data_IF_082796275667
#
_entry.id   IF_082796275667
#
_cell.length_a   1.000
_cell.length_b   1.000
_cell.length_c   1.000
_cell.angle_alpha   90.00
_cell.angle_beta   90.00
_cell.angle_gamma   90.00
#
_symmetry.space_group_name_H-M   'P 1'
#
loop_
_entity.id
_entity.type
_entity.pdbx_description
1 polymer ?
#
# COMPACT_ATOMS: atom_id res chain seq x y z
N UNK A 1 4.97 14.19 -11.75
CA UNK A 1 5.58 14.29 -10.30
C UNK A 1 3.92 13.98 -9.70
N UNK A 2 4.30 12.65 -8.65
CA UNK A 2 2.96 12.33 -8.15
C UNK A 2 3.70 12.66 -6.54
N UNK A 3 3.07 14.08 -6.60
CA UNK A 3 2.81 14.49 -5.14
C UNK A 3 1.71 13.67 -4.31
N UNK A 4 2.04 12.97 -3.72
CA UNK A 4 0.53 12.69 -2.24
C UNK A 4 1.18 13.52 -0.71
N UNK A 5 0.40 14.39 -1.03
CA UNK A 5 0.71 15.91 -0.17
C UNK A 5 0.43 15.78 1.28
N UNK A 6 -0.67 14.30 1.36
CA UNK A 6 -2.02 14.29 2.35
C UNK A 6 -1.74 13.25 3.46
N UNK A 7 -2.11 13.76 4.70
CA UNK A 7 -2.14 12.81 5.77
C UNK A 7 -2.71 11.91 5.90
N UNK A 8 -4.02 11.63 4.55
CA UNK A 8 -5.19 10.85 4.19
C UNK A 8 -4.76 9.64 4.20
N UNK A 9 -3.62 9.10 3.71
CA UNK A 9 -3.68 7.80 4.50
C UNK A 9 -3.94 7.00 5.44
N UNK A 10 -2.56 8.03 6.63
CA UNK A 10 -2.89 7.57 7.84
C UNK A 10 -4.28 7.85 8.16
N UNK A 11 -4.82 9.06 8.28
CA UNK A 11 -6.70 9.16 9.16
C UNK A 11 -7.71 8.70 8.49
N UNK A 12 -7.35 7.44 6.92
CA UNK A 12 -8.01 6.91 6.84
C UNK A 12 -8.23 5.55 6.92
N UNK A 13 -6.50 5.22 7.59
CA UNK A 13 -6.18 3.86 8.04
C UNK A 13 -6.67 4.03 9.49
N UNK A 14 -6.58 5.14 10.30
CA UNK A 14 -6.57 4.98 11.69
C UNK A 14 -8.27 4.99 11.43
N UNK A 15 -9.32 5.51 11.03
CA UNK A 15 -10.44 5.71 10.41
C UNK A 15 -11.06 4.48 10.27
N UNK A 16 -10.45 3.32 9.71
CA UNK A 16 -11.12 2.09 9.41
C UNK A 16 -11.05 1.33 10.45
N UNK A 17 -9.63 1.75 11.40
CA UNK A 17 -9.09 1.22 12.76
C UNK A 17 -10.73 1.55 13.57
N UNK A 18 -10.77 2.30 13.45
CA UNK A 18 -12.55 3.19 14.22
C UNK A 18 -11.49 3.64 15.58
N UNK A 19 -10.47 4.38 14.94
CA UNK A 19 -9.48 5.00 15.88
C UNK A 19 -9.40 6.47 15.60
N UNK A 20 -10.28 7.17 16.68
CA UNK A 20 -10.33 8.44 16.60
C UNK A 20 -8.87 9.20 16.72
N UNK A 21 -8.32 10.12 15.34
CA UNK A 21 -7.18 10.52 15.35
C UNK A 21 -7.21 11.84 15.24
N UNK A 22 -6.90 12.53 16.90
CA UNK A 22 -7.32 13.87 16.76
C UNK A 22 -5.91 14.36 16.84
N UNK A 23 -4.76 14.05 16.23
CA UNK A 23 -3.46 14.27 16.33
C UNK A 23 -2.06 13.26 15.87
N UNK A 24 -1.92 13.22 14.66
CA UNK A 24 -0.92 12.33 13.94
C UNK A 24 0.11 13.25 15.46
N UNK A 25 1.62 12.92 15.81
CA UNK A 25 2.96 13.26 16.00
C UNK A 25 3.10 13.87 14.79
N UNK A 26 4.11 14.79 14.80
CA UNK A 26 5.03 15.38 13.72
C UNK A 26 6.57 14.39 13.82
N UNK A 27 5.98 13.18 13.07
CA UNK A 27 7.28 12.36 13.34
C UNK A 27 8.04 12.90 11.66
N UNK A 28 8.96 12.38 11.48
CA UNK A 28 9.81 12.93 10.26
C UNK A 28 9.12 12.77 9.32
N UNK A 29 8.60 13.41 8.39
CA UNK A 29 7.85 12.54 7.34
C UNK A 29 8.61 12.60 6.11
N UNK A 30 8.80 10.78 6.04
CA UNK A 30 9.57 10.74 4.38
C UNK A 30 8.43 10.05 3.59
N UNK A 31 8.38 11.55 2.40
CA UNK A 31 7.87 11.75 1.41
C UNK A 31 8.00 10.88 0.06
N UNK A 32 9.66 9.88 0.31
CA UNK A 32 9.20 9.03 -0.43
C UNK A 32 9.46 7.65 0.04
N UNK A 33 8.73 6.46 -0.77
CA UNK A 33 8.40 5.34 -0.01
C UNK A 33 9.72 4.81 0.40
N UNK A 34 10.70 4.74 -0.59
CA UNK A 34 12.05 4.30 -0.66
C UNK A 34 12.45 5.06 0.97
N UNK A 35 12.43 6.01 1.04
CA UNK A 35 13.06 6.74 2.62
C UNK A 35 12.39 6.58 3.54
N UNK A 36 11.00 6.78 3.81
CA UNK A 36 10.21 6.08 4.72
C UNK A 36 10.64 4.25 4.95
N UNK A 37 10.54 3.29 4.06
CA UNK A 37 11.13 2.13 4.47
C UNK A 37 12.55 1.59 4.80
N UNK A 38 13.63 2.90 4.24
CA UNK A 38 15.18 2.68 4.61
C UNK A 38 15.02 3.19 6.27
N UNK A 39 14.29 4.33 6.48
CA UNK A 39 14.02 4.31 8.37
C UNK A 39 13.49 3.15 8.86
N UNK A 40 12.13 2.74 8.19
CA UNK A 40 11.87 1.54 8.98
C UNK A 40 12.63 0.38 9.46
N UNK A 41 13.45 0.52 8.33
CA UNK A 41 14.43 -1.08 8.23
C UNK A 41 15.96 -0.74 9.26
N UNK A 42 15.97 0.59 9.10
CA UNK A 42 16.83 1.03 10.27
C UNK A 42 16.28 1.06 11.53
N UNK A 43 14.46 0.70 11.79
CA UNK A 43 14.64 0.69 13.11
C UNK A 43 13.87 1.89 13.78
N UNK A 44 13.78 2.82 13.08
CA UNK A 44 13.65 4.59 13.23
C UNK A 44 12.36 4.61 13.67
N UNK A 45 11.52 3.83 13.25
CA UNK A 45 10.01 3.65 13.50
C UNK A 45 8.62 2.80 12.70
N UNK A 46 7.64 2.92 12.58
CA UNK A 46 6.81 3.12 11.82
C UNK A 46 6.36 2.89 10.44
N UNK A 47 6.46 2.40 9.97
CA UNK A 47 6.28 3.11 8.09
C UNK A 47 4.44 2.46 7.19
N UNK A 48 3.48 3.44 7.02
CA UNK A 48 2.47 2.29 6.39
C UNK A 48 2.91 2.83 5.15
N UNK A 49 3.29 1.63 4.13
CA UNK A 49 3.14 1.69 2.67
C UNK A 49 2.11 0.49 2.16
N UNK A 50 3.20 0.93 0.57
CA UNK A 50 2.35 -0.67 -0.16
C UNK A 50 2.69 -2.02 -0.48
N UNK A 51 2.23 -3.04 0.03
CA UNK A 51 2.83 -4.28 0.19
C UNK A 51 2.98 -4.41 -0.69
N UNK A 52 3.11 -4.16 -2.10
CA UNK A 52 3.65 -4.26 -3.10
C UNK A 52 5.45 -4.19 -3.22
N UNK A 53 5.92 -3.06 -2.50
CA UNK A 53 7.45 -2.31 -2.13
C UNK A 53 7.90 -3.05 -1.09
N UNK A 54 6.87 -4.20 -0.18
CA UNK A 54 7.35 -4.32 0.95
C UNK A 54 7.59 -5.94 0.88
N UNK A 55 7.26 -6.65 0.02
CA UNK A 55 7.18 -8.10 -0.12
C UNK A 55 8.48 -8.35 0.26
N UNK A 56 9.81 -8.31 -0.24
CA UNK A 56 11.15 -9.12 -0.12
C UNK A 56 11.88 -8.53 1.50
N UNK A 57 11.40 -7.21 2.08
CA UNK A 57 11.43 -7.03 3.42
C UNK A 57 10.95 -7.90 4.19
N UNK A 58 9.36 -7.73 4.26
CA UNK A 58 8.95 -8.52 5.05
C UNK A 58 9.04 -10.33 4.65
N UNK A 59 9.22 -10.84 3.77
CA UNK A 59 10.11 -12.27 3.33
C UNK A 59 11.52 -12.69 4.40
N UNK A 60 12.46 -11.55 3.83
CA UNK A 60 13.66 -11.63 4.47
C UNK A 60 13.20 -11.05 5.91
N UNK A 61 12.19 -10.72 6.56
CA UNK A 61 12.82 -10.38 8.13
C UNK A 61 12.96 -8.96 8.49
N UNK A 62 13.36 -8.21 7.22
CA UNK A 62 13.70 -7.04 7.47
C UNK A 62 13.02 -6.44 8.37
N UNK A 63 12.02 -6.04 7.84
CA UNK A 63 10.64 -5.94 8.24
C UNK A 63 9.27 -6.79 9.02
N UNK A 64 8.93 -5.99 10.19
CA UNK A 64 7.92 -7.55 10.23
C UNK A 64 6.55 -6.08 10.48
N UNK A 65 5.21 -7.28 10.01
CA UNK A 65 4.19 -6.68 10.16
C UNK A 65 3.72 -6.46 11.54
N UNK A 66 3.34 -5.02 11.64
CA UNK A 66 2.72 -4.68 12.98
C UNK A 66 1.30 -5.47 13.23
N UNK A 67 1.45 -6.19 14.19
CA UNK A 67 0.36 -6.83 14.78
C UNK A 67 0.24 -6.87 16.42
N UNK A 68 -1.35 -5.92 16.34
CA UNK A 68 -1.79 -6.03 17.69
C UNK A 68 -1.95 -7.01 18.40
N UNK A 69 -2.11 -6.81 19.56
CA UNK A 69 -2.09 -8.64 20.86
C UNK A 69 -3.25 -8.61 21.17
N UNK A 70 -4.23 -6.87 20.92
CA UNK A 70 -5.44 -7.08 21.70
C UNK A 70 -6.93 -7.25 20.35
N UNK A 71 -6.96 -6.51 19.67
CA UNK A 71 -7.76 -6.14 18.56
C UNK A 71 -7.07 -6.61 17.06
N UNK A 72 -7.58 -7.51 16.21
CA UNK A 72 -7.20 -7.44 14.62
C UNK A 72 -6.81 -6.35 14.49
N UNK A 73 -6.00 -5.88 13.49
CA UNK A 73 -5.98 -4.97 12.45
C UNK A 73 -7.11 -5.45 11.36
N UNK A 74 -7.87 -4.38 11.36
CA UNK A 74 -8.72 -4.87 9.80
C UNK A 74 -7.85 -4.05 8.12
N UNK A 75 -7.77 -4.95 7.10
CA UNK A 75 -7.24 -5.13 6.31
C UNK A 75 -8.11 -3.35 5.50
N UNK A 76 -7.30 -2.55 4.80
CA UNK A 76 -7.44 -1.34 4.35
C UNK A 76 -6.76 -1.08 3.51
N UNK A 77 -7.60 -1.20 2.50
CA UNK A 77 -7.18 -0.48 1.32
C UNK A 77 -7.07 1.34 0.63
N UNK A 78 -5.49 1.19 0.72
CA UNK A 78 -4.77 2.97 0.38
C UNK A 78 -4.65 3.06 -0.43
N UNK A 79 -5.66 3.82 -1.21
CA UNK A 79 -5.29 4.33 -2.71
C UNK A 79 -5.46 3.00 -3.24
N UNK A 80 -5.51 3.84 -5.25
CA UNK A 80 -6.22 2.60 -6.27
C UNK A 80 -5.46 2.73 -7.39
N UNK A 81 -4.78 1.79 -8.09
CA UNK A 81 -4.47 1.86 -9.35
C UNK A 81 -5.06 2.07 -10.83
N UNK A 82 -5.30 2.81 -11.29
CA UNK A 82 -6.93 3.52 -11.69
C UNK A 82 -5.98 3.39 -13.50
N UNK A 83 -6.63 2.36 -14.46
CA UNK A 83 -6.27 2.44 -16.20
C UNK A 83 -6.81 3.53 -16.39
N UNK A 84 -7.01 4.57 -17.06
CA UNK A 84 -7.35 5.55 -17.58
C UNK A 84 -7.08 5.54 -19.26
N UNK A 85 -8.07 5.79 -20.21
CA UNK A 85 -8.04 5.86 -21.26
C UNK A 85 -9.21 6.42 -22.26
N UNK A 86 -9.32 7.16 -23.26
CA UNK A 86 -10.30 7.83 -23.66
C UNK A 86 -11.62 6.69 -24.44
N UNK A 87 -12.71 6.68 -24.35
CA UNK A 87 -13.81 5.36 -25.34
C UNK A 87 -12.75 4.96 -26.08
N UNK A 88 -12.17 6.17 -27.44
CA UNK A 88 -11.63 5.57 -28.94
C UNK A 88 -10.60 4.75 -28.19
N UNK A 89 -9.88 4.66 -27.17
CA UNK A 89 -8.93 4.03 -26.83
C UNK A 89 -9.28 2.59 -26.15
N UNK A 90 -10.11 2.57 -25.41
CA UNK A 90 -10.74 1.57 -24.45
C UNK A 90 -10.96 0.27 -25.41
N UNK A 91 -11.78 0.90 -26.59
CA UNK A 91 -11.64 -0.24 -27.32
C UNK A 91 -10.98 -0.89 -28.43
N UNK A 92 -9.71 -0.28 -28.00
CA UNK A 92 -8.63 -0.84 -29.07
C UNK A 92 -8.54 -2.66 -28.62
N UNK A 93 -8.25 -3.02 -29.40
CA UNK A 93 -7.75 -4.40 -28.94
C UNK A 93 -6.47 -5.04 -28.35
N UNK A 94 -5.61 -3.72 -28.53
CA UNK A 94 -4.25 -4.05 -27.77
C UNK A 94 -4.60 -3.56 -26.27
N UNK A 95 -5.37 -2.58 -26.20
CA UNK A 95 -5.89 -2.05 -24.66
C UNK A 95 -6.17 -3.16 -24.17
N UNK A 96 -7.37 -3.85 -24.78
CA UNK A 96 -8.07 -5.10 -24.45
C UNK A 96 -7.28 -6.15 -23.64
N UNK A 97 -6.21 -6.73 -24.70
CA UNK A 97 -5.60 -7.64 -24.50
C UNK A 97 -4.80 -7.33 -23.26
N UNK A 98 -4.01 -6.07 -22.81
CA UNK A 98 -3.20 -5.70 -21.96
C UNK A 98 -4.13 -5.60 -20.53
N UNK A 99 -5.44 -5.00 -20.48
CA UNK A 99 -6.25 -5.35 -19.53
C UNK A 99 -6.22 -6.24 -18.60
N UNK A 100 -6.54 -7.45 -19.64
CA UNK A 100 -7.29 -8.42 -19.47
C UNK A 100 -6.00 -9.26 -18.90
N UNK A 101 -4.66 -9.38 -19.10
CA UNK A 101 -3.47 -9.65 -18.95
C UNK A 101 -3.26 -9.30 -17.91
N UNK A 102 -3.25 -7.36 -17.43
CA UNK A 102 -3.13 -6.62 -16.21
C UNK A 102 -3.86 -7.73 -15.18
N UNK A 103 -4.74 -7.41 -15.41
CA UNK A 103 -6.39 -8.37 -14.12
C UNK A 103 -5.45 -10.02 -13.83
N UNK A 104 -5.01 -10.79 -14.82
CA UNK A 104 -4.50 -11.77 -14.77
C UNK A 104 -3.38 -11.93 -13.95
N UNK A 105 -2.56 -10.91 -13.94
CA UNK A 105 -1.24 -10.40 -13.39
C UNK A 105 -1.65 -10.23 -11.75
N UNK A 106 -2.70 -9.67 -11.78
CA UNK A 106 -3.01 -8.81 -10.52
C UNK A 106 -3.84 -10.09 -9.61
N UNK A 107 -4.31 -10.84 -10.07
CA UNK A 107 -4.99 -12.51 -9.30
C UNK A 107 -4.23 -13.12 -8.77
N UNK A 108 -2.86 -13.69 -9.90
CA UNK A 108 -1.79 -14.48 -9.62
C UNK A 108 -1.02 -13.76 -8.26
N UNK A 109 -1.17 -12.76 -8.41
CA UNK A 109 -0.07 -11.85 -7.39
C UNK A 109 -0.95 -11.87 -6.06
N UNK A 110 -2.52 -11.99 -5.81
CA UNK A 110 -3.55 -11.85 -4.75
C UNK A 110 -3.19 -12.79 -3.89
N UNK A 111 -3.50 -14.21 -5.08
CA UNK A 111 -3.21 -15.41 -4.61
C UNK A 111 -1.86 -15.73 -3.77
N UNK A 112 -1.15 -15.06 -4.45
CA UNK A 112 0.58 -15.28 -3.76
C UNK A 112 0.48 -14.56 -2.26
N UNK A 113 0.01 -13.12 -2.48
CA UNK A 113 0.34 -12.46 -0.94
C UNK A 113 -0.69 -12.97 0.12
N UNK A 114 -2.28 -13.80 -0.26
CA UNK A 114 -3.17 -14.68 0.81
C UNK A 114 -2.40 -15.51 1.35
N UNK A 115 -1.09 -16.48 1.26
CA UNK A 115 -0.62 -17.53 1.89
C UNK A 115 0.26 -16.67 2.41
N UNK A 116 0.76 -15.85 2.57
CA UNK A 116 2.00 -15.27 3.89
C UNK A 116 0.86 -14.86 4.57
N UNK A 117 1.78 -16.11 6.08
CA UNK A 117 1.09 -15.70 7.68
C UNK A 117 1.08 -14.55 8.24
#
# INVERSE_FOLDING_TARGET
MLQEEDEAEWKLWFHAQNVACTKLPAATRLWQAHITLAAARAGEGIALGNIFLLGNDLETGHLVRVQPTQTPLREVALGAYLLRASTATWEKKSLITFRNWLLEQVELETQNTSTLP
#
